data_IF_080860397407
#
_entry.id   IF_080860397407
#
_cell.length_a   1.000
_cell.length_b   1.000
_cell.length_c   1.000
_cell.angle_alpha   90.00
_cell.angle_beta   90.00
_cell.angle_gamma   90.00
#
_symmetry.space_group_name_H-M   'P 1'
#
loop_
_entity.id
_entity.type
_entity.pdbx_description
1 polymer ?
#
# COMPACT_ATOMS: atom_id res chain seq x y z
N UNK A 1 17.97 -7.25 10.15
CA UNK A 1 17.34 -7.93 8.99
C UNK A 1 16.13 -8.53 8.95
N UNK A 2 15.83 -9.31 10.22
CA UNK A 2 14.78 -10.10 10.35
C UNK A 2 13.22 -9.19 10.67
N UNK A 3 13.43 -8.02 11.15
CA UNK A 3 11.94 -7.24 11.14
C UNK A 3 11.95 -6.70 9.71
N UNK A 4 12.43 -6.21 8.52
CA UNK A 4 12.21 -6.07 7.82
C UNK A 4 11.95 -7.17 6.45
N UNK A 5 12.42 -7.99 6.79
CA UNK A 5 11.67 -9.16 6.21
C UNK A 5 10.48 -9.97 6.82
N UNK A 6 10.08 -10.07 8.12
CA UNK A 6 8.99 -9.92 8.62
C UNK A 6 7.75 -9.16 7.79
N UNK A 7 8.33 -7.46 7.47
CA UNK A 7 7.53 -6.55 6.82
C UNK A 7 6.61 -6.91 4.94
N UNK A 8 8.00 -7.70 4.70
CA UNK A 8 7.96 -8.46 3.28
C UNK A 8 7.39 -9.76 3.01
N UNK A 9 7.71 -10.58 4.00
CA UNK A 9 7.22 -12.25 3.84
C UNK A 9 5.53 -12.09 4.56
N UNK A 10 4.79 -12.22 3.44
CA UNK A 10 3.15 -12.89 3.77
C UNK A 10 2.93 -13.87 4.79
N UNK A 11 3.85 -14.97 5.20
CA UNK A 11 3.69 -15.81 6.73
C UNK A 11 3.94 -15.25 7.63
N UNK A 12 4.46 -13.60 7.84
CA UNK A 12 4.39 -13.04 8.87
C UNK A 12 3.67 -11.84 9.05
N UNK A 13 3.82 -11.04 7.64
CA UNK A 13 3.07 -9.52 8.20
C UNK A 13 1.70 -10.24 8.06
N UNK A 14 0.96 -8.96 8.62
CA UNK A 14 -0.78 -9.54 9.21
C UNK A 14 -1.23 -8.28 7.13
N UNK A 15 -0.74 -7.71 7.43
CA UNK A 15 -1.39 -6.44 6.30
C UNK A 15 -1.61 -7.06 4.77
N UNK A 16 -2.84 -6.92 4.19
CA UNK A 16 -2.90 -7.29 2.61
C UNK A 16 -1.73 -6.93 2.11
N UNK A 17 -1.24 -7.77 0.85
CA UNK A 17 -0.07 -7.16 -0.09
C UNK A 17 -0.54 -5.97 -0.89
N UNK A 18 -1.88 -5.53 -1.38
CA UNK A 18 -2.40 -4.66 -2.26
C UNK A 18 -2.70 -3.42 -1.26
N UNK A 19 -3.09 -3.66 0.06
CA UNK A 19 -2.82 -2.70 1.43
C UNK A 19 -1.37 -2.14 1.42
N UNK A 20 -0.13 -2.94 1.45
CA UNK A 20 0.78 -2.79 1.81
C UNK A 20 1.38 -1.66 0.59
N UNK A 21 0.93 -2.13 -0.73
CA UNK A 21 1.31 -1.24 -2.04
C UNK A 21 0.78 -0.11 -2.10
N UNK A 22 -0.89 0.08 -1.88
CA UNK A 22 -1.42 1.12 -1.99
C UNK A 22 -0.78 1.98 -0.98
N UNK A 23 -0.14 1.94 0.75
CA UNK A 23 0.26 2.56 1.63
C UNK A 23 1.91 3.50 0.40
N UNK A 24 2.46 2.58 0.10
CA UNK A 24 3.84 2.89 -0.80
C UNK A 24 3.23 4.04 -2.18
N UNK A 25 2.65 3.30 -2.96
CA UNK A 25 2.20 4.03 -4.19
C UNK A 25 1.40 5.49 -3.65
N UNK A 26 0.75 5.36 -2.92
CA UNK A 26 -0.05 6.85 -2.76
C UNK A 26 0.77 7.98 -1.95
N UNK A 27 2.14 7.26 -1.05
CA UNK A 27 2.84 7.88 -0.58
C UNK A 27 3.49 8.64 -1.32
N UNK A 28 4.36 7.74 -1.94
CA UNK A 28 5.46 7.92 -2.85
C UNK A 28 5.07 8.93 -4.47
N UNK A 29 3.57 8.70 -4.49
CA UNK A 29 2.80 9.75 -5.45
C UNK A 29 3.29 11.09 -4.78
N UNK A 30 2.31 11.31 -3.48
CA UNK A 30 2.26 12.63 -2.54
C UNK A 30 3.54 13.37 -2.57
N UNK A 31 4.48 12.73 -2.30
CA UNK A 31 6.09 13.30 -2.29
C UNK A 31 6.92 12.93 -3.54
N UNK A 32 6.09 12.56 -4.49
CA UNK A 32 6.68 13.02 -5.93
C UNK A 32 8.21 11.88 -5.56
N UNK A 33 8.07 10.91 -5.16
CA UNK A 33 9.21 9.66 -4.97
C UNK A 33 9.32 8.80 -6.37
N UNK A 34 9.46 9.11 -7.63
CA UNK A 34 9.22 8.31 -8.54
C UNK A 34 10.12 7.11 -8.86
N UNK A 35 11.19 7.05 -8.30
CA UNK A 35 11.80 5.61 -7.88
C UNK A 35 11.47 4.35 -7.46
N UNK A 36 11.00 5.18 -6.26
CA UNK A 36 10.40 4.17 -5.52
C UNK A 36 9.21 3.84 -6.07
N UNK A 37 7.96 4.45 -6.81
CA UNK A 37 7.10 4.69 -6.84
C UNK A 37 7.26 3.46 -8.44
N UNK A 38 8.12 3.80 -9.46
CA UNK A 38 8.55 2.70 -10.43
C UNK A 38 8.73 1.18 -10.04
N UNK A 39 9.57 1.49 -9.06
CA UNK A 39 9.91 -0.50 -8.30
C UNK A 39 8.40 -0.48 -7.92
N UNK A 40 7.82 -0.01 -6.57
CA UNK A 40 6.64 -0.93 -6.64
C UNK A 40 5.56 -1.20 -7.27
N UNK A 41 5.36 0.27 -8.48
CA UNK A 41 4.45 -0.21 -9.31
C UNK A 41 4.05 -1.88 -9.60
N UNK A 42 5.35 -2.75 -10.76
CA UNK A 42 5.03 -4.00 -11.09
C UNK A 42 4.69 -4.98 -9.89
N UNK A 43 5.08 -4.39 -8.55
CA UNK A 43 4.13 -5.33 -7.50
C UNK A 43 3.03 -5.01 -7.53
N UNK A 44 2.23 -3.96 -7.48
CA UNK A 44 0.77 -3.26 -7.26
C UNK A 44 -0.05 -4.40 -8.26
N UNK A 45 1.12 -4.03 -9.87
CA UNK A 45 0.05 -4.77 -10.59
C UNK A 45 -0.09 -6.33 -10.79
N UNK A 46 0.63 -6.78 -10.80
CA UNK A 46 0.71 -8.47 -10.67
C UNK A 46 0.16 -8.71 -9.61
N UNK A 47 -0.02 -8.13 -8.36
CA UNK A 47 -0.98 -8.73 -7.30
C UNK A 47 -3.00 -8.14 -7.72
N UNK A 48 -3.08 -7.71 -8.93
CA UNK A 48 -3.99 -7.18 -9.02
C UNK A 48 -4.61 -6.00 -8.79
N UNK A 49 -3.90 -4.76 -8.28
CA UNK A 49 -4.44 -3.17 -8.20
C UNK A 49 -5.03 -2.94 -9.27
N UNK A 50 -5.17 -2.38 -10.52
CA UNK A 50 -5.57 -2.83 -11.76
C UNK A 50 -4.45 -0.96 -12.46
N UNK A 51 -4.79 -1.09 -13.58
CA UNK A 51 -3.82 0.17 -14.01
C UNK A 51 -4.17 1.52 -13.90
N UNK A 52 -5.52 1.45 -13.96
CA UNK A 52 -6.22 2.75 -14.03
C UNK A 52 -6.47 3.31 -12.57
N UNK A 53 -6.30 2.45 -11.33
CA UNK A 53 -6.05 2.98 -9.93
C UNK A 53 -4.36 3.46 -10.24
N UNK A 54 -3.56 2.57 -10.43
CA UNK A 54 -2.05 2.57 -10.46
C UNK A 54 -1.83 3.82 -10.92
N UNK A 55 -1.87 4.27 -12.27
CA UNK A 55 -2.63 5.70 -12.58
C UNK A 55 -2.98 6.81 -12.18
N UNK A 56 -3.96 6.91 -11.83
CA UNK A 56 -4.58 7.41 -10.84
C UNK A 56 -4.01 8.49 -10.27
N UNK A 57 -3.28 7.19 -9.09
CA UNK A 57 -1.98 7.37 -8.06
C UNK A 57 -0.81 8.04 -8.66
N UNK A 58 -0.40 7.84 -9.85
CA UNK A 58 1.10 8.38 -10.57
C UNK A 58 0.57 9.57 -10.90
N UNK A 59 -0.44 9.85 -11.53
CA UNK A 59 -1.15 11.55 -11.52
C UNK A 59 -1.39 12.18 -10.34
N UNK A 60 -1.02 11.82 -9.20
CA UNK A 60 -0.83 12.75 -8.10
C UNK A 60 -2.46 13.19 -8.26
N UNK A 61 -3.62 12.00 -8.01
CA UNK A 61 -4.71 13.14 -8.23
C UNK A 61 -5.28 13.13 -6.43
N UNK A 62 -5.65 13.91 -6.33
CA UNK A 62 -6.05 14.10 -4.88
C UNK A 62 -7.30 12.94 -4.22
N UNK A 63 -7.56 13.06 -2.93
CA UNK A 63 -7.91 11.78 -2.11
C UNK A 63 -9.64 11.50 -2.59
N UNK A 64 -10.35 13.18 -3.02
CA UNK A 64 -11.41 12.94 -3.18
C UNK A 64 -11.76 13.20 -4.67
N UNK A 65 -10.81 12.79 -5.59
CA UNK A 65 -10.73 12.42 -6.98
C UNK A 65 -10.57 11.17 -7.17
N UNK A 66 -9.69 11.04 -6.63
CA UNK A 66 -9.43 9.23 -6.15
C UNK A 66 -11.15 8.49 -6.10
N UNK A 67 -11.97 8.99 -4.68
CA UNK A 67 -12.82 8.38 -4.49
C UNK A 67 -14.46 8.86 -5.62
N UNK A 68 -14.00 9.64 -6.18
CA UNK A 68 -15.07 9.90 -7.33
C UNK A 68 -14.60 9.07 -8.81
N UNK A 69 -13.77 7.86 -8.24
CA UNK A 69 -13.83 7.33 -9.83
C UNK A 69 -14.45 5.79 -9.68
N UNK A 70 -14.90 5.62 -7.84
CA UNK A 70 -16.29 4.55 -7.43
C UNK A 70 -15.25 3.05 -8.03
N UNK A 71 -14.14 3.00 -7.78
CA UNK A 71 -13.34 1.69 -7.69
C UNK A 71 -12.45 1.65 -6.81
N UNK A 72 -12.51 2.26 -5.68
CA UNK A 72 -11.66 2.42 -4.62
C UNK A 72 -12.75 1.82 -3.57
N UNK A 73 -12.32 0.61 -2.71
CA UNK A 73 -12.84 0.16 -1.70
C UNK A 73 -12.91 1.15 -0.37
N UNK A 74 -13.97 0.69 0.67
CA UNK A 74 -14.37 1.78 1.48
C UNK A 74 -12.50 1.72 2.37
N UNK A 75 -12.47 0.18 2.41
CA UNK A 75 -10.85 -0.04 3.58
C UNK A 75 -9.90 0.62 2.32
N UNK A 76 -9.91 0.81 1.17
CA UNK A 76 -8.91 1.18 0.40
C UNK A 76 -8.67 3.08 0.83
N UNK A 77 -10.18 3.33 0.47
CA UNK A 77 -10.20 5.27 1.09
C UNK A 77 -9.72 5.62 2.52
N UNK A 78 -9.79 4.58 3.63
CA UNK A 78 -9.29 5.16 4.61
C UNK A 78 -8.25 4.79 4.72
N UNK A 79 -7.46 3.74 3.76
CA UNK A 79 -5.81 3.91 3.73
C UNK A 79 -5.14 4.98 3.33
N UNK A 80 -6.30 5.21 2.01
CA UNK A 80 -5.74 6.86 1.53
C UNK A 80 -5.31 8.22 2.50
N UNK A 81 -6.54 8.24 2.59
CA UNK A 81 -7.13 9.28 3.94
C UNK A 81 -5.55 8.88 5.13
N UNK A 82 -5.59 7.78 5.96
CA UNK A 82 -4.74 7.38 6.89
C UNK A 82 -3.14 8.49 6.63
N UNK A 83 -3.15 8.11 4.89
CA UNK A 83 -1.78 8.21 4.25
C UNK A 83 -1.48 9.31 4.37
N UNK A 84 -2.75 10.16 3.49
CA UNK A 84 -2.56 11.83 3.34
C UNK A 84 -2.28 12.77 4.74
N UNK A 85 -3.27 12.03 5.71
CA UNK A 85 -2.93 13.08 6.45
C UNK A 85 -1.70 12.74 7.28
N UNK A 86 -1.42 11.74 7.43
CA UNK A 86 -0.11 11.34 8.06
C UNK A 86 1.08 12.24 7.30
N UNK A 87 1.42 11.71 6.21
CA UNK A 87 2.21 12.65 5.66
C UNK A 87 2.58 14.19 5.14
N UNK A 88 1.09 14.57 5.91
CA UNK A 88 0.53 15.89 5.86
C UNK A 88 0.96 16.55 7.14
N UNK A 89 0.65 15.57 8.33
CA UNK A 89 0.78 16.58 9.69
C UNK A 89 1.87 15.95 10.63
N UNK A 90 2.12 14.54 10.24
CA UNK A 90 2.13 13.47 10.86
C UNK A 90 1.30 13.09 12.22
N UNK A 91 0.23 13.38 12.00
CA UNK A 91 -0.87 12.99 12.84
C UNK A 91 -2.12 13.15 12.69
N UNK A 92 -2.96 11.55 12.71
CA UNK A 92 -3.66 11.50 11.76
C UNK A 92 -4.76 11.58 12.98
N UNK A 93 -6.20 12.33 12.02
CA UNK A 93 -7.38 12.64 13.11
C UNK A 93 -7.98 11.07 13.93
N UNK A 94 -8.64 11.28 14.90
CA UNK A 94 -9.11 10.35 15.98
C UNK A 94 -10.39 9.74 15.20
N UNK A 95 -11.43 10.56 14.34
CA UNK A 95 -12.28 9.58 13.26
C UNK A 95 -11.40 8.60 11.93
N UNK A 96 -10.08 9.18 11.78
CA UNK A 96 -9.76 8.38 10.57
C UNK A 96 -8.83 6.94 11.43
N UNK A 97 -8.39 7.61 12.85
CA UNK A 97 -8.05 6.04 13.70
C UNK A 97 -9.18 5.44 13.57
N UNK A 98 -10.50 5.94 14.42
CA UNK A 98 -11.53 4.92 14.59
C UNK A 98 -11.96 4.68 12.86
N UNK A 99 -12.37 5.04 11.97
CA UNK A 99 -12.83 3.97 10.81
C UNK A 99 -11.21 3.16 10.13
N UNK A 100 -10.12 3.15 10.80
CA UNK A 100 -8.76 1.83 10.16
C UNK A 100 -9.35 0.85 11.63
N UNK A 101 -10.00 0.87 12.66
CA UNK A 101 -9.58 0.17 13.67
C UNK A 101 -11.30 -0.51 12.91
N UNK A 102 -12.40 -0.07 12.21
CA UNK A 102 -13.25 -0.60 12.07
C UNK A 102 -13.06 -1.78 10.86
N UNK A 103 -12.39 -1.09 10.43
CA UNK A 103 -11.91 -2.19 8.96
C UNK A 103 -10.83 -2.81 8.73
N UNK A 104 -10.02 -2.69 9.42
CA UNK A 104 -8.61 -3.45 10.38
C UNK A 104 -8.51 -3.74 10.85
N UNK A 105 -7.62 -5.30 11.56
CA UNK A 105 -7.06 -5.44 13.13
C UNK A 105 -5.96 -4.05 13.23
N UNK A 106 -5.69 -4.13 15.09
CA UNK A 106 -4.82 -3.26 15.30
C UNK A 106 -3.20 -3.77 15.18
N UNK A 107 -3.61 -4.94 14.65
CA UNK A 107 -1.69 -5.01 13.88
C UNK A 107 -1.63 -4.74 12.72
N UNK A 108 -2.98 -4.84 11.92
CA UNK A 108 -2.75 -4.41 10.36
C UNK A 108 -3.03 -2.86 9.79
N UNK A 109 -3.68 -1.88 11.27
CA UNK A 109 -3.28 -0.41 11.38
C UNK A 109 -1.23 -0.18 12.11
N UNK A 110 -1.07 -0.79 13.33
CA UNK A 110 0.05 -0.59 13.43
C UNK A 110 1.16 -1.04 12.05
N UNK A 111 0.80 -2.09 11.19
CA UNK A 111 2.15 -2.52 10.13
C UNK A 111 1.72 -1.85 8.80
N UNK A 112 0.47 -0.64 9.04
CA UNK A 112 0.79 0.72 8.03
C UNK A 112 1.37 1.73 8.24
N UNK A 113 1.33 1.99 9.27
CA UNK A 113 2.66 2.84 9.93
C UNK A 113 3.62 2.81 9.97
N UNK A 114 4.18 1.45 10.17
CA UNK A 114 5.36 0.94 9.84
C UNK A 114 6.02 0.87 8.15
N UNK A 115 5.16 0.72 7.39
CA UNK A 115 5.67 0.64 5.77
C UNK A 115 5.46 2.01 6.00
N UNK A 116 4.38 2.78 6.45
CA UNK A 116 4.64 4.22 5.70
C UNK A 116 5.67 5.16 6.31
N UNK A 117 6.48 4.86 7.31
CA UNK A 117 7.20 5.01 7.93
C UNK A 117 9.12 4.36 7.27
N UNK A 118 8.87 3.36 6.82
CA UNK A 118 9.92 2.95 6.39
C UNK A 118 9.94 3.53 5.37
N UNK A 119 9.16 3.01 4.19
CA UNK A 119 9.28 4.12 2.60
C UNK A 119 9.17 5.26 3.17
N UNK A 120 8.60 6.11 3.63
CA UNK A 120 9.04 7.81 3.72
C UNK A 120 10.85 7.74 4.62
N UNK A 121 11.48 7.09 4.50
CA UNK A 121 12.72 7.24 5.22
C UNK A 121 13.42 6.56 3.54
N UNK A 122 13.28 5.89 3.32
CA UNK A 122 13.56 5.59 1.95
C UNK A 122 13.14 6.35 0.56
N UNK A 123 12.42 6.99 0.50
CA UNK A 123 12.12 7.94 -0.34
C UNK A 123 12.43 9.29 -0.11
N UNK A 124 13.21 9.80 1.46
CA UNK A 124 14.34 10.69 1.44
C UNK A 124 15.76 10.05 1.06
N UNK A 125 16.11 9.35 1.49
CA UNK A 125 17.35 8.78 0.49
C UNK A 125 17.29 8.79 -0.63
N UNK A 126 16.67 8.12 -1.69
CA UNK A 126 16.31 7.84 -2.66
C UNK A 126 16.63 9.26 -3.42
N UNK A 127 15.57 10.25 -2.94
CA UNK A 127 15.30 11.64 -3.65
C UNK A 127 16.49 12.28 -2.97
N UNK A 128 17.31 12.25 -1.92
CA UNK A 128 18.29 13.17 -1.50
C UNK A 128 19.72 12.88 -2.20
N UNK A 129 19.71 11.13 -2.58
CA UNK A 129 20.84 10.53 -3.41
C UNK A 129 20.90 10.82 -4.71
N UNK A 130 19.39 11.58 -5.57
CA UNK A 130 19.02 11.37 -6.88
C UNK A 130 19.36 10.01 -7.44
N UNK A 131 18.66 9.44 -6.56
CA UNK A 131 18.58 7.75 -7.42
C UNK A 131 18.52 7.60 -8.99
N UNK A 132 18.49 7.29 -9.93
CA UNK A 132 18.01 6.98 -11.33
C UNK A 132 17.07 5.63 -11.45
N UNK A 133 16.37 5.91 -12.18
CA UNK A 133 15.70 4.74 -12.38
C UNK A 133 16.57 3.19 -12.95
N UNK A 134 16.19 2.47 -12.39
CA UNK A 134 16.98 1.22 -12.40
C UNK A 134 16.60 1.04 -14.45
N UNK A 135 17.15 -0.05 -14.95
CA UNK A 135 16.87 -0.32 -16.74
C UNK A 135 16.09 -1.94 -16.32
N UNK A 136 14.70 -1.63 -17.36
CA UNK A 136 14.15 -2.95 -16.73
C UNK A 136 14.46 -4.46 -16.83
N UNK A 137 14.10 -5.15 -15.80
CA UNK A 137 14.49 -6.36 -15.36
C UNK A 137 13.87 -7.33 -16.29
N UNK A 138 14.10 -8.04 -17.33
CA UNK A 138 14.07 -9.32 -18.07
C UNK A 138 13.40 -10.38 -16.79
N UNK A 139 11.82 -10.98 -17.29
CA UNK A 139 11.45 -11.66 -16.56
C UNK A 139 11.11 -11.15 -14.96
N UNK A 140 11.06 -9.92 -14.31
CA UNK A 140 10.92 -8.99 -13.29
C UNK A 140 9.35 -9.78 -12.74
N UNK A 141 8.38 -9.75 -13.37
CA UNK A 141 6.93 -10.12 -13.34
C UNK A 141 6.70 -11.43 -12.71
N UNK A 142 8.06 -12.50 -13.26
CA UNK A 142 7.83 -14.08 -12.44
C UNK A 142 8.34 -14.12 -11.31
N UNK A 143 9.53 -13.24 -11.26
CA UNK A 143 10.09 -13.19 -10.11
C UNK A 143 9.17 -12.12 -9.06
N UNK A 144 8.36 -11.44 -9.09
CA UNK A 144 7.96 -11.11 -8.29
C UNK A 144 6.84 -12.30 -7.78
N UNK A 145 6.19 -13.18 -8.51
CA UNK A 145 5.61 -13.75 -8.48
C UNK A 145 5.71 -14.58 -7.37
N UNK A 146 7.23 -15.35 -7.84
CA UNK A 146 8.01 -15.82 -7.08
C UNK A 146 8.13 -15.72 -5.72
N UNK A 147 8.49 -14.63 -5.63
CA UNK A 147 9.74 -13.70 -4.23
C UNK A 147 8.66 -13.10 -3.41
N UNK A 148 7.24 -12.96 -3.74
CA UNK A 148 6.49 -12.05 -2.69
C UNK A 148 5.32 -12.92 -3.15
N UNK A 149 5.63 -12.81 -1.29
CA UNK A 149 4.62 -14.26 -0.65
C UNK A 149 3.08 -13.49 -0.33
N UNK A 150 1.91 -14.08 -0.35
CA UNK A 150 0.74 -13.92 0.04
C UNK A 150 0.04 -14.15 1.70
N UNK A 151 -0.64 -13.10 2.27
CA UNK A 151 -1.37 -13.59 3.44
C UNK A 151 -2.51 -14.69 3.14
N UNK A 152 -2.92 -15.29 4.30
CA UNK A 152 -4.06 -15.99 4.23
C UNK A 152 -5.17 -14.89 4.01
N UNK A 153 -5.36 -13.34 4.18
CA UNK A 153 -6.22 -12.26 3.63
C UNK A 153 -6.15 -12.02 2.40
N UNK A 154 -5.12 -11.90 1.57
CA UNK A 154 -4.39 -11.94 0.06
C UNK A 154 -5.62 -12.73 -0.98
N UNK A 155 -6.44 -13.54 -0.19
CA UNK A 155 -7.31 -14.46 -1.48
C UNK A 155 -8.38 -14.05 -1.18
N UNK A 156 -9.03 -13.28 0.09
CA UNK A 156 -10.19 -12.74 0.24
C UNK A 156 -10.74 -11.57 -0.63
N UNK A 157 -11.48 -11.78 -1.65
CA UNK A 157 -11.72 -10.61 -2.48
C UNK A 157 -12.50 -9.25 -1.35
N UNK A 158 -12.29 -8.08 -1.14
CA UNK A 158 -12.60 -7.02 -0.61
C UNK A 158 -14.23 -7.13 -0.57
N UNK A 159 -14.65 -7.46 0.61
CA UNK A 159 -16.02 -7.35 1.14
C UNK A 159 -16.97 -8.21 1.08
N UNK A 160 -16.28 -9.42 1.07
CA UNK A 160 -17.17 -10.54 1.13
C UNK A 160 -17.01 -10.92 2.73
N UNK A 161 -17.35 -10.46 3.82
CA UNK A 161 -18.11 -11.27 5.26
C UNK A 161 -18.55 -12.72 4.61
N UNK A 162 -17.23 -13.61 5.20
CA UNK A 162 -17.99 -14.90 5.11
C UNK A 162 -19.27 -14.91 6.62
N UNK A 163 -20.29 -15.41 5.85
CA UNK A 163 -21.80 -15.14 7.17
C UNK A 163 -21.10 -16.37 7.45
N UNK A 164 -20.52 -16.22 8.83
CA UNK A 164 -20.31 -17.58 9.61
C UNK A 164 -22.05 -18.44 9.73
N UNK A 165 -21.90 -19.33 9.56
CA UNK A 165 -22.81 -20.20 9.79
C UNK A 165 -23.17 -20.38 11.39
N UNK A 166 -24.14 -19.05 11.55
CA UNK A 166 -24.51 -19.88 13.15
C UNK A 166 -25.99 -20.31 12.67
N UNK A 167 -25.72 -21.70 13.36
CA UNK A 167 -26.50 -22.93 13.58
C UNK A 167 -26.63 -22.54 14.95
#
# INVERSE_FOLDING_TARGET
MDTLNALLDGQRRTIQILDYQLVVLRMTSTVSAEYLFGINEPVSRVNGMGDEKIEALRKGLKSEELFAMGTWSERQQCIITLVDESIATWTNTEETIQWARSLMSDDEVVELYIVLGFYSMIARMTRGLRVQKDAPIAGLGQAIVQNITKNAADSREDGKLESAALN
#
